data_IF_469790269593
#
_entry.id   IF_469790269593
#
_cell.length_a   1.000
_cell.length_b   1.000
_cell.length_c   1.000
_cell.angle_alpha   90.00
_cell.angle_beta   90.00
_cell.angle_gamma   90.00
#
_symmetry.space_group_name_H-M   'P 1'
#
loop_
_entity.id
_entity.type
_entity.pdbx_description
1 polymer ?
#
# COMPACT_ATOMS: atom_id res chain seq x y z
N UNK A 1 -40.64 58.08 66.33
CA UNK A 1 -40.58 56.56 65.76
C UNK A 1 -41.37 56.80 64.24
N UNK A 2 -41.98 57.56 63.92
CA UNK A 2 -43.05 57.12 62.40
C UNK A 2 -41.82 57.88 61.44
N UNK A 3 -41.15 58.30 61.53
CA UNK A 3 -39.68 58.84 60.56
C UNK A 3 -38.84 58.06 60.14
N UNK A 4 -38.29 57.17 61.55
CA UNK A 4 -37.53 56.38 61.26
C UNK A 4 -38.08 55.15 60.80
N UNK A 5 -39.47 54.42 60.28
CA UNK A 5 -39.56 53.40 60.13
C UNK A 5 -40.02 53.71 58.46
N UNK A 6 -40.40 54.86 57.88
CA UNK A 6 -40.18 55.90 56.61
C UNK A 6 -39.10 55.39 56.09
N UNK A 7 -37.69 55.78 56.49
CA UNK A 7 -36.54 55.63 56.63
C UNK A 7 -36.09 54.51 55.57
N UNK A 8 -36.66 53.14 56.53
CA UNK A 8 -36.15 51.51 56.29
C UNK A 8 -37.31 51.03 55.34
N UNK A 9 -38.11 51.28 55.16
CA UNK A 9 -38.70 50.80 53.88
C UNK A 9 -38.79 51.61 52.43
N UNK A 10 -37.83 52.97 52.53
CA UNK A 10 -37.55 53.36 51.37
C UNK A 10 -36.19 53.04 50.83
N UNK A 11 -34.99 52.22 52.03
CA UNK A 11 -33.86 51.64 52.04
C UNK A 11 -34.00 50.17 51.18
N UNK A 12 -35.04 49.55 52.20
CA UNK A 12 -35.77 48.05 51.62
C UNK A 12 -36.51 48.46 50.20
N UNK A 13 -37.16 49.11 49.38
CA UNK A 13 -37.34 49.32 48.35
C UNK A 13 -36.34 49.76 47.46
N UNK A 14 -35.45 50.68 47.85
CA UNK A 14 -34.08 50.45 47.24
C UNK A 14 -33.12 49.28 46.75
N UNK A 15 -33.30 48.72 47.68
CA UNK A 15 -32.33 47.56 48.06
C UNK A 15 -32.93 46.25 46.75
N UNK A 16 -34.72 45.98 46.79
CA UNK A 16 -35.16 45.43 45.80
C UNK A 16 -35.07 45.72 44.20
N UNK A 17 -35.23 47.15 44.37
CA UNK A 17 -35.01 47.34 43.07
C UNK A 17 -33.56 47.34 42.28
N UNK A 18 -32.60 47.87 43.59
CA UNK A 18 -31.41 47.50 42.64
C UNK A 18 -31.08 46.27 42.61
N UNK A 19 -31.56 45.14 43.64
CA UNK A 19 -31.25 43.35 43.30
C UNK A 19 -32.22 43.18 42.37
N UNK A 20 -33.15 43.51 41.71
CA UNK A 20 -33.93 43.60 40.65
C UNK A 20 -33.44 43.92 39.13
N UNK A 21 -32.68 45.11 39.43
CA UNK A 21 -31.90 45.37 38.37
C UNK A 21 -30.24 44.35 38.08
N UNK A 22 -30.09 44.43 38.90
CA UNK A 22 -28.88 43.14 38.99
C UNK A 22 -29.05 41.58 38.49
N UNK A 23 -29.86 41.70 39.21
CA UNK A 23 -30.75 40.08 38.14
C UNK A 23 -30.77 40.15 37.16
N UNK A 24 -31.28 41.03 36.79
CA UNK A 24 -31.92 41.37 34.69
C UNK A 24 -30.94 41.20 34.09
N UNK A 25 -29.54 41.96 34.89
CA UNK A 25 -28.42 42.18 33.44
C UNK A 25 -27.47 41.17 34.31
N UNK A 26 -27.00 40.45 35.14
CA UNK A 26 -26.13 39.46 35.35
C UNK A 26 -26.51 38.06 35.15
N UNK A 27 -27.59 37.88 35.26
CA UNK A 27 -27.89 36.42 34.90
C UNK A 27 -28.22 35.94 33.60
N UNK A 28 -28.77 36.64 32.99
CA UNK A 28 -28.85 36.28 31.53
C UNK A 28 -27.76 36.69 30.78
N UNK A 29 -26.57 37.12 30.76
CA UNK A 29 -25.23 37.47 30.35
C UNK A 29 -24.42 36.45 30.92
N UNK A 30 -24.41 35.77 32.49
CA UNK A 30 -23.57 34.34 32.35
C UNK A 30 -24.15 33.17 31.91
N UNK A 31 -25.66 33.46 31.97
CA UNK A 31 -26.06 31.92 30.87
C UNK A 31 -25.72 32.14 29.60
N UNK A 32 -25.76 32.92 28.85
CA UNK A 32 -25.46 33.22 27.33
C UNK A 32 -23.81 33.46 27.52
N UNK A 33 -22.53 33.27 28.59
CA UNK A 33 -21.48 33.06 28.11
C UNK A 33 -21.38 31.60 28.28
N UNK A 34 -21.87 31.01 29.54
CA UNK A 34 -22.24 29.23 29.70
C UNK A 34 -22.88 28.93 28.42
N UNK A 35 -23.61 29.37 28.23
CA UNK A 35 -24.16 28.42 26.52
C UNK A 35 -23.61 28.67 25.93
N UNK A 36 -22.55 29.85 25.33
CA UNK A 36 -21.81 29.85 24.33
C UNK A 36 -20.84 29.12 24.69
N UNK A 37 -19.64 28.98 25.55
CA UNK A 37 -18.57 27.94 25.77
C UNK A 37 -18.99 26.69 25.84
N UNK A 38 -20.11 26.32 26.43
CA UNK A 38 -20.80 24.85 25.74
C UNK A 38 -20.89 24.51 24.43
N UNK A 39 -21.26 25.41 23.88
CA UNK A 39 -21.89 25.22 22.85
C UNK A 39 -20.37 25.06 21.78
N UNK A 40 -19.52 25.84 21.60
CA UNK A 40 -18.03 25.96 21.34
C UNK A 40 -17.35 24.36 21.58
N UNK A 41 -17.23 24.14 22.86
CA UNK A 41 -16.85 22.57 23.06
C UNK A 41 -17.29 21.48 22.74
N UNK A 42 -18.85 21.15 22.58
CA UNK A 42 -19.77 20.34 21.65
C UNK A 42 -18.91 20.44 20.06
N UNK A 43 -19.12 21.64 19.49
CA UNK A 43 -18.37 21.60 18.36
C UNK A 43 -17.28 21.08 17.90
N UNK A 44 -16.13 21.47 19.37
CA UNK A 44 -15.14 20.85 19.22
C UNK A 44 -14.92 19.44 19.56
N UNK A 45 -15.56 18.79 20.26
CA UNK A 45 -15.93 17.52 20.67
C UNK A 45 -16.51 16.78 19.41
N UNK A 46 -17.44 17.03 18.16
CA UNK A 46 -17.78 17.24 17.23
C UNK A 46 -16.70 17.02 16.01
N UNK A 47 -16.08 18.06 16.16
CA UNK A 47 -15.34 18.14 14.93
C UNK A 47 -13.92 17.19 14.86
N UNK A 48 -14.14 16.53 16.55
CA UNK A 48 -12.61 16.02 16.70
C UNK A 48 -13.04 14.48 16.04
N UNK A 49 -14.58 13.91 16.52
CA UNK A 49 -14.70 12.91 16.40
C UNK A 49 -15.05 12.37 15.10
N UNK A 50 -15.39 13.74 13.88
CA UNK A 50 -15.62 13.60 12.63
C UNK A 50 -14.03 12.95 11.92
N UNK A 51 -13.43 13.94 12.83
CA UNK A 51 -11.85 13.97 11.90
C UNK A 51 -11.00 12.14 12.10
N UNK A 52 -11.53 11.58 13.78
CA UNK A 52 -11.11 10.13 13.78
C UNK A 52 -11.16 9.21 13.01
N UNK A 53 -12.96 9.38 12.90
CA UNK A 53 -13.89 8.69 11.82
C UNK A 53 -13.32 8.87 10.33
N UNK A 54 -12.68 9.86 10.03
CA UNK A 54 -12.36 10.28 8.52
C UNK A 54 -10.97 9.40 8.80
N UNK A 55 -10.42 9.44 9.83
CA UNK A 55 -8.70 9.09 9.98
C UNK A 55 -8.84 7.52 9.80
N UNK A 56 -9.46 6.87 10.43
CA UNK A 56 -10.27 5.56 10.30
C UNK A 56 -10.39 4.89 9.06
N UNK A 57 -11.21 5.70 8.44
CA UNK A 57 -11.92 5.53 7.02
C UNK A 57 -10.44 5.11 6.01
N UNK A 58 -10.24 6.18 6.31
CA UNK A 58 -8.13 6.36 5.23
C UNK A 58 -7.32 5.27 5.44
N UNK A 59 -6.81 5.23 7.24
CA UNK A 59 -6.20 4.07 7.34
C UNK A 59 -6.68 2.33 7.24
N UNK A 60 -8.01 2.55 7.10
CA UNK A 60 -8.75 0.75 6.64
C UNK A 60 -8.84 1.06 5.44
N UNK A 61 -8.37 2.31 4.45
CA UNK A 61 -8.51 2.27 2.90
C UNK A 61 -6.95 2.00 2.27
N UNK A 62 -6.11 3.07 3.21
CA UNK A 62 -4.67 2.71 2.92
C UNK A 62 -4.22 0.79 3.10
N UNK A 63 -4.52 0.54 4.07
CA UNK A 63 -4.19 -0.84 4.23
C UNK A 63 -4.66 -2.10 3.42
N UNK A 64 -6.04 -2.28 2.47
CA UNK A 64 -6.69 -2.17 1.56
C UNK A 64 -5.70 -2.35 0.42
N UNK A 65 -5.26 -1.04 0.29
CA UNK A 65 -4.46 -0.80 -1.18
C UNK A 65 -3.43 -1.60 -0.90
N UNK A 66 -2.68 -1.15 0.36
CA UNK A 66 -1.56 -1.64 0.20
C UNK A 66 -1.43 -3.46 0.34
N UNK A 67 -2.25 -4.09 0.90
CA UNK A 67 -2.46 -5.43 0.64
C UNK A 67 -2.44 -5.71 -0.64
N UNK A 68 -3.24 -5.01 -1.58
CA UNK A 68 -3.56 -5.20 -3.18
C UNK A 68 -1.96 -4.60 -3.85
N UNK A 69 -1.21 -3.49 -3.39
CA UNK A 69 -0.15 -3.31 -3.62
C UNK A 69 0.69 -4.74 -3.57
N UNK A 70 0.69 -5.14 -2.39
CA UNK A 70 1.72 -6.34 -2.17
C UNK A 70 1.50 -7.59 -2.70
N UNK A 71 0.40 -8.01 -3.36
CA UNK A 71 -0.14 -9.46 -3.90
C UNK A 71 0.80 -8.89 -5.51
N UNK A 72 0.17 -8.17 -5.97
CA UNK A 72 0.88 -7.52 -7.33
C UNK A 72 2.24 -7.82 -7.53
N UNK A 73 2.80 -6.75 -6.55
CA UNK A 73 4.44 -7.07 -6.75
C UNK A 73 4.94 -8.31 -6.39
N UNK A 74 3.98 -9.37 -5.11
CA UNK A 74 4.55 -10.89 -5.13
C UNK A 74 4.03 -11.60 -6.25
N UNK A 75 2.78 -11.01 -7.53
CA UNK A 75 2.66 -11.41 -8.49
C UNK A 75 3.85 -11.55 -9.89
N UNK A 76 4.20 -10.30 -9.87
CA UNK A 76 5.23 -9.92 -10.92
C UNK A 76 6.81 -10.12 -10.20
N UNK A 77 6.73 -10.74 -8.96
CA UNK A 77 8.52 -11.06 -8.84
C UNK A 77 8.02 -12.87 -9.08
N UNK A 78 7.27 -13.43 -8.76
CA UNK A 78 6.71 -14.87 -8.83
C UNK A 78 7.29 -15.05 -10.87
N UNK A 79 6.95 -14.12 -11.62
CA UNK A 79 6.52 -14.26 -13.06
C UNK A 79 8.01 -13.81 -13.78
N UNK A 80 8.91 -12.97 -12.81
CA UNK A 80 10.01 -12.38 -13.51
C UNK A 80 11.09 -13.76 -13.40
N UNK A 81 10.64 -14.15 -11.86
CA UNK A 81 11.55 -15.57 -11.40
C UNK A 81 11.57 -16.46 -12.40
N UNK A 82 10.10 -17.07 -12.48
CA UNK A 82 9.92 -17.81 -13.88
C UNK A 82 10.63 -17.61 -15.00
N UNK A 83 10.35 -15.93 -15.75
CA UNK A 83 10.73 -16.22 -16.82
C UNK A 83 12.22 -15.72 -17.22
N UNK A 84 13.26 -15.64 -16.16
CA UNK A 84 14.32 -15.75 -15.51
C UNK A 84 14.50 -17.37 -15.69
N UNK A 85 14.27 -18.36 -14.71
CA UNK A 85 14.04 -19.98 -15.30
C UNK A 85 14.21 -19.92 -16.52
N UNK A 86 12.85 -19.92 -17.42
CA UNK A 86 12.85 -20.41 -18.55
C UNK A 86 14.08 -19.63 -19.38
N UNK A 87 14.61 -18.65 -19.18
CA UNK A 87 15.45 -17.64 -20.01
C UNK A 87 16.88 -19.16 -20.25
N UNK A 88 17.07 -18.89 -18.81
CA UNK A 88 18.47 -20.22 -18.00
C UNK A 88 18.26 -21.36 -19.30
N UNK A 89 17.51 -21.81 -19.41
CA UNK A 89 17.81 -22.59 -20.77
C UNK A 89 17.42 -22.83 -22.08
N UNK A 90 16.75 -21.04 -22.38
CA UNK A 90 17.23 -20.90 -23.92
C UNK A 90 18.66 -20.30 -24.06
N UNK A 91 19.35 -19.71 -23.18
CA UNK A 91 20.87 -18.94 -23.45
C UNK A 91 21.68 -20.11 -23.40
N UNK A 92 22.70 -19.34 -24.12
CA UNK A 92 24.24 -20.10 -24.11
C UNK A 92 24.84 -19.49 -23.43
N UNK A 93 25.88 -19.73 -22.95
CA UNK A 93 26.87 -19.21 -22.17
C UNK A 93 27.62 -18.52 -23.00
N UNK A 94 28.28 -17.48 -23.23
CA UNK A 94 29.35 -16.52 -24.16
C UNK A 94 30.85 -17.55 -23.69
N UNK A 95 31.91 -17.87 -24.77
CA UNK A 95 33.06 -19.11 -24.62
C UNK A 95 33.75 -18.99 -23.36
N UNK A 96 33.37 -20.17 -22.37
CA UNK A 96 34.15 -20.79 -21.78
C UNK A 96 33.70 -20.31 -20.31
N UNK A 97 32.28 -19.88 -20.16
CA UNK A 97 31.54 -19.49 -19.18
C UNK A 97 30.60 -20.63 -18.92
N UNK A 98 30.43 -21.34 -17.47
CA UNK A 98 29.10 -22.43 -17.16
C UNK A 98 27.88 -21.60 -16.80
N UNK A 99 27.10 -21.75 -17.48
CA UNK A 99 25.52 -20.90 -16.89
C UNK A 99 24.98 -22.00 -15.76
N UNK A 100 24.43 -21.75 -15.02
CA UNK A 100 23.85 -21.61 -13.89
C UNK A 100 22.46 -22.18 -14.13
N UNK A 101 21.86 -23.31 -14.34
CA UNK A 101 20.40 -23.56 -15.05
C UNK A 101 19.61 -23.26 -13.37
N UNK A 102 18.75 -22.43 -13.67
CA UNK A 102 17.51 -22.85 -12.49
C UNK A 102 16.37 -23.81 -12.72
N UNK A 103 15.91 -23.95 -12.20
CA UNK A 103 14.65 -24.88 -12.86
C UNK A 103 13.16 -24.50 -11.90
N UNK A 104 12.44 -25.00 -12.25
CA UNK A 104 10.86 -24.12 -11.89
C UNK A 104 10.02 -25.15 -12.00
N UNK A 105 8.83 -26.02 -11.16
CA UNK A 105 8.19 -26.68 -11.43
C UNK A 105 6.82 -26.51 -12.30
N UNK A 106 6.36 -27.55 -13.21
CA UNK A 106 5.43 -26.51 -13.93
C UNK A 106 3.56 -26.36 -12.97
N UNK A 107 3.87 -26.59 -11.69
CA UNK A 107 2.62 -26.48 -10.44
C UNK A 107 3.07 -24.59 -10.33
N UNK A 108 4.68 -24.57 -10.02
CA UNK A 108 4.81 -23.42 -9.59
C UNK A 108 4.26 -21.96 -11.04
N UNK A 109 4.50 -22.43 -12.33
CA UNK A 109 4.00 -21.72 -13.33
C UNK A 109 2.42 -21.55 -13.63
N UNK A 110 1.68 -22.62 -13.14
CA UNK A 110 0.51 -22.32 -13.20
C UNK A 110 -0.28 -21.64 -12.14
N UNK A 111 0.26 -21.44 -10.62
CA UNK A 111 -0.04 -21.09 -9.45
C UNK A 111 0.21 -19.47 -10.09
N UNK A 112 1.45 -19.12 -10.37
CA UNK A 112 1.82 -18.09 -10.64
C UNK A 112 0.86 -17.41 -11.65
N UNK A 113 0.67 -17.94 -12.82
CA UNK A 113 0.15 -17.98 -13.87
C UNK A 113 -1.69 -17.40 -13.81
N UNK A 114 -2.04 -17.46 -12.39
CA UNK A 114 -3.81 -17.37 -12.12
C UNK A 114 -3.29 -16.13 -10.82
N UNK A 115 -2.01 -16.23 -10.25
CA UNK A 115 -1.77 -15.12 -9.65
C UNK A 115 -1.91 -13.76 -10.02
N UNK A 116 -1.15 -14.00 -11.66
CA UNK A 116 -0.70 -12.60 -12.37
C UNK A 116 -2.56 -12.58 -13.04
N UNK A 117 -3.65 -13.19 -13.03
CA UNK A 117 -4.85 -13.22 -13.58
C UNK A 117 -5.57 -12.61 -12.92
N UNK A 118 -5.89 -12.66 -11.02
CA UNK A 118 -6.31 -11.99 -9.92
C UNK A 118 -5.41 -11.18 -9.65
N UNK A 119 -4.22 -10.75 -9.70
CA UNK A 119 -3.55 -9.78 -9.62
C UNK A 119 -3.59 -8.29 -10.26
N UNK A 120 -3.34 -8.50 -11.71
CA UNK A 120 -2.78 -7.63 -12.12
C UNK A 120 -4.48 -7.00 -12.93
N UNK A 121 -4.17 -5.78 -12.96
CA UNK A 121 -5.35 -5.11 -13.98
C UNK A 121 -4.77 -4.67 -15.06
N UNK A 122 -3.85 -4.76 -15.77
CA UNK A 122 -3.18 -4.67 -17.20
C UNK A 122 -3.10 -6.56 -18.10
N UNK A 123 -4.15 -6.67 -18.82
CA UNK A 123 -4.14 -7.85 -19.38
C UNK A 123 -2.29 -8.10 -20.50
N UNK A 124 -1.89 -7.06 -21.11
CA UNK A 124 -1.22 -7.28 -21.67
C UNK A 124 0.34 -7.67 -21.26
N UNK A 125 0.22 -7.97 -19.43
CA UNK A 125 1.09 -8.34 -18.96
C UNK A 125 0.91 -10.30 -18.97
N UNK A 126 -0.27 -10.80 -18.93
CA UNK A 126 -0.37 -11.48 -19.05
C UNK A 126 -0.50 -12.49 -20.64
N UNK A 127 -0.80 -11.54 -21.40
CA UNK A 127 -0.42 -11.64 -23.27
C UNK A 127 1.37 -12.27 -23.16
N UNK A 128 1.73 -10.91 -22.37
CA UNK A 128 3.30 -10.74 -22.69
C UNK A 128 4.28 -11.97 -22.20
N UNK A 129 4.01 -12.54 -20.88
CA UNK A 129 4.12 -13.56 -20.12
C UNK A 129 4.06 -15.00 -20.88
N UNK A 130 2.97 -14.80 -21.51
CA UNK A 130 2.53 -16.31 -22.22
C UNK A 130 3.45 -16.04 -23.73
N UNK A 131 4.13 -14.91 -24.42
CA UNK A 131 4.35 -14.83 -25.56
C UNK A 131 6.16 -15.14 -24.88
N UNK A 132 6.54 -14.89 -23.79
CA UNK A 132 7.43 -14.71 -23.62
C UNK A 132 8.54 -16.67 -23.13
N UNK A 133 6.84 -17.39 -22.42
CA UNK A 133 7.18 -18.76 -22.22
C UNK A 133 6.88 -19.57 -23.07
N UNK A 134 5.96 -19.56 -24.14
CA UNK A 134 5.40 -20.18 -24.92
C UNK A 134 5.98 -20.12 -26.30
N UNK A 135 5.99 -18.56 -26.73
CA UNK A 135 6.36 -17.54 -28.00
C UNK A 135 5.42 -17.12 -28.67
N UNK A 136 5.30 -16.31 -29.08
CA UNK A 136 4.26 -15.61 -29.77
C UNK A 136 3.91 -16.02 -31.16
N UNK A 137 2.21 -15.39 -30.88
CA UNK A 137 1.85 -16.52 -32.46
C UNK A 137 1.69 -16.11 -33.60
N UNK A 138 2.65 -14.79 -33.43
CA UNK A 138 2.97 -13.61 -34.79
C UNK A 138 4.43 -14.67 -34.68
N UNK A 139 4.70 -14.30 -36.44
CA UNK A 139 6.74 -14.36 -36.53
C UNK A 139 7.42 -13.73 -35.07
N UNK A 140 8.26 -13.91 -34.62
CA UNK A 140 8.99 -13.18 -33.49
C UNK A 140 10.24 -12.21 -34.29
N UNK A 141 9.72 -11.20 -34.92
CA UNK A 141 10.58 -9.94 -35.43
C UNK A 141 11.77 -9.58 -34.27
N UNK A 142 11.46 -9.51 -33.17
CA UNK A 142 12.19 -8.96 -31.71
C UNK A 142 13.37 -10.24 -31.19
N UNK A 143 13.98 -10.01 -30.95
CA UNK A 143 15.17 -10.73 -29.79
C UNK A 143 14.21 -10.57 -28.56
N UNK A 144 14.91 -12.20 -27.91
CA UNK A 144 13.62 -12.07 -26.80
C UNK A 144 14.16 -11.25 -25.27
N UNK A 145 15.68 -10.36 -25.62
CA UNK A 145 16.21 -9.65 -24.49
C UNK A 145 15.08 -8.48 -24.65
N UNK A 146 14.79 -8.10 -25.84
CA UNK A 146 13.62 -7.17 -26.04
C UNK A 146 12.39 -6.92 -25.30
N UNK A 147 11.68 -8.30 -25.33
CA UNK A 147 10.90 -8.82 -25.02
C UNK A 147 10.71 -8.77 -23.55
N UNK A 148 11.85 -9.40 -23.22
CA UNK A 148 11.99 -9.05 -21.73
C UNK A 148 12.10 -7.46 -20.91
N UNK A 149 12.99 -6.73 -21.48
CA UNK A 149 12.56 -5.64 -21.58
C UNK A 149 11.14 -4.73 -21.35
N UNK A 150 10.26 -5.22 -22.28
CA UNK A 150 9.26 -4.77 -22.65
C UNK A 150 8.42 -5.17 -21.12
N UNK A 151 8.38 -6.48 -21.09
CA UNK A 151 7.58 -7.14 -19.88
C UNK A 151 7.98 -6.51 -18.49
N UNK A 152 9.38 -6.43 -18.20
CA UNK A 152 9.58 -5.62 -16.83
C UNK A 152 9.35 -3.77 -17.39
N UNK A 153 9.17 -3.42 -17.79
CA UNK A 153 8.95 -1.52 -18.40
C UNK A 153 7.14 -2.09 -17.94
N UNK A 154 6.42 -3.01 -18.68
CA UNK A 154 4.97 -3.44 -17.94
C UNK A 154 4.64 -3.73 -16.87
N UNK A 155 5.73 -4.50 -16.18
CA UNK A 155 5.58 -4.46 -14.55
C UNK A 155 5.63 -3.13 -13.91
N UNK A 156 6.73 -2.19 -14.54
CA UNK A 156 7.15 -1.42 -13.74
C UNK A 156 5.84 -0.15 -13.71
N UNK A 157 5.57 0.02 -14.79
CA UNK A 157 4.01 1.03 -15.09
C UNK A 157 3.10 0.23 -13.86
N UNK A 158 2.51 -1.04 -14.21
CA UNK A 158 1.48 -1.77 -13.26
C UNK A 158 1.72 -1.49 -11.55
N UNK A 159 2.47 -1.44 -11.43
CA UNK A 159 3.25 -1.25 -10.04
C UNK A 159 3.62 0.63 -9.34
N UNK A 160 3.51 1.41 -10.62
CA UNK A 160 3.42 2.85 -10.46
C UNK A 160 5.06 3.44 -10.32
N UNK A 161 6.11 2.30 -11.18
CA UNK A 161 7.13 2.95 -10.83
C UNK A 161 7.54 3.90 -12.14
N UNK A 162 7.56 5.06 -12.47
CA UNK A 162 8.28 5.93 -12.76
C UNK A 162 8.54 5.46 -14.51
N UNK A 163 9.51 6.27 -15.68
CA UNK A 163 9.56 5.91 -16.50
C UNK A 163 9.87 4.87 -17.11
N UNK A 164 9.68 4.26 -18.46
CA UNK A 164 10.68 3.53 -19.33
C UNK A 164 11.70 3.40 -18.77
N UNK A 165 12.61 2.07 -18.70
CA UNK A 165 13.59 1.92 -18.58
C UNK A 165 14.66 1.47 -20.00
N UNK A 166 15.15 2.01 -20.86
CA UNK A 166 16.22 1.61 -21.66
C UNK A 166 17.12 1.00 -21.48
N UNK A 167 16.64 -0.67 -21.61
CA UNK A 167 17.92 -1.23 -20.96
C UNK A 167 18.97 -1.69 -22.80
N UNK A 168 20.44 -1.84 -22.32
CA UNK A 168 20.87 -2.25 -23.97
C UNK A 168 20.87 -3.34 -23.82
N UNK A 169 20.66 -3.64 -25.16
CA UNK A 169 19.63 -5.37 -25.78
C UNK A 169 21.09 -6.23 -25.32
N UNK A 170 21.92 -6.10 -25.04
CA UNK A 170 23.64 -7.21 -24.91
C UNK A 170 23.53 -7.15 -23.53
N UNK A 171 23.47 -6.44 -22.76
CA UNK A 171 23.49 -6.43 -21.37
C UNK A 171 22.13 -6.34 -20.57
N UNK A 172 21.19 -7.22 -21.02
CA UNK A 172 19.92 -6.83 -20.70
C UNK A 172 19.52 -8.18 -19.19
N UNK A 173 20.08 -9.39 -19.47
CA UNK A 173 20.02 -9.97 -18.75
C UNK A 173 21.36 -10.96 -18.13
N UNK A 174 21.30 -11.33 -17.18
CA UNK A 174 22.83 -11.75 -16.48
C UNK A 174 22.75 -13.30 -16.86
N UNK A 175 23.96 -13.84 -17.72
CA UNK A 175 24.14 -15.24 -17.68
C UNK A 175 24.69 -15.85 -17.06
N UNK A 176 26.23 -15.52 -16.67
CA UNK A 176 27.24 -15.53 -16.00
C UNK A 176 27.45 -14.58 -15.39
N UNK A 177 28.13 -14.93 -13.61
CA UNK A 177 28.48 -13.87 -12.96
C UNK A 177 30.19 -14.42 -13.02
N UNK A 178 30.94 -13.22 -13.49
CA UNK A 178 32.45 -13.49 -13.20
C UNK A 178 32.82 -13.71 -11.46
N UNK A 179 32.31 -13.84 -10.75
CA UNK A 179 32.56 -13.77 -9.08
C UNK A 179 32.20 -14.63 -9.01
N UNK A 180 31.40 -16.51 -9.32
CA UNK A 180 31.01 -16.94 -8.86
C UNK A 180 32.36 -17.88 -8.35
N UNK A 181 32.97 -17.82 -7.86
CA UNK A 181 34.30 -18.97 -7.45
C UNK A 181 33.34 -19.88 -6.31
N UNK A 182 33.64 -21.00 -7.13
CA UNK A 182 33.19 -22.43 -6.85
C UNK A 182 32.74 -22.36 -5.27
N UNK A 183 31.73 -22.06 -4.34
CA UNK A 183 31.64 -22.74 -3.34
C UNK A 183 31.36 -23.80 -3.24
N UNK A 184 32.23 -24.59 -2.66
CA UNK A 184 32.11 -25.98 -1.87
C UNK A 184 31.23 -26.63 -2.12
N UNK A 185 30.40 -27.06 -3.02
CA UNK A 185 28.99 -28.33 -2.90
C UNK A 185 28.19 -27.90 -1.68
N UNK A 186 27.32 -27.27 -1.83
CA UNK A 186 26.12 -26.88 -0.74
C UNK A 186 25.40 -27.96 -0.93
N UNK A 187 25.80 -28.84 0.55
CA UNK A 187 24.79 -29.83 0.59
C UNK A 187 23.11 -30.33 0.08
N UNK A 188 24.10 -31.86 0.08
CA UNK A 188 22.83 -32.58 -0.67
C UNK A 188 22.14 -32.93 0.40
N UNK A 189 20.77 -32.97 -0.38
CA UNK A 189 19.45 -33.11 0.31
C UNK A 189 19.03 -34.13 1.06
N UNK A 190 18.97 -33.98 2.33
CA UNK A 190 18.95 -34.62 3.56
C UNK A 190 17.70 -35.78 3.14
N UNK A 191 17.97 -36.95 3.13
CA UNK A 191 17.58 -38.44 2.87
C UNK A 191 16.68 -38.03 3.89
N UNK A 192 15.31 -37.79 4.19
CA UNK A 192 14.08 -38.16 5.23
C UNK A 192 13.77 -39.45 5.25
N UNK A 193 13.97 -40.17 6.14
CA UNK A 193 13.97 -41.65 6.20
C UNK A 193 12.23 -41.73 6.27
N UNK A 194 11.60 -42.49 5.48
CA UNK A 194 10.25 -42.76 5.57
C UNK A 194 10.49 -44.09 6.57
N UNK A 195 9.13 -43.74 7.05
CA UNK A 195 8.77 -44.58 8.28
C UNK A 195 8.30 -46.29 7.70
N UNK A 196 8.87 -46.91 8.19
CA UNK A 196 9.07 -48.63 8.23
C UNK A 196 7.53 -48.55 8.22
N UNK A 197 6.63 -49.55 7.34
CA UNK A 197 5.53 -50.01 7.49
C UNK A 197 5.85 -51.69 8.58
#
# INVERSE_FOLDING_TARGET
MSTAIFVVELLILGGVVALGFILKNYLPSYFAEKGRNLATKEDIEEITRRIEEVKLEIDASKAVQQAKRNLKHEACLEALCLVDAHLSHKFIAPEGGKLVKQYATTEAARKCHSKLILACDNTEIIDRFSDLMFGSKEKMEKPLTDLLNAFRNLIRKELGFGQELSLDRERAWFGALICENKLPNSVEPIAVPHPAK
#
